data_IF_282060078292
#
_entry.id   IF_282060078292
#
_cell.length_a   1.000
_cell.length_b   1.000
_cell.length_c   1.000
_cell.angle_alpha   90.00
_cell.angle_beta   90.00
_cell.angle_gamma   90.00
#
_symmetry.space_group_name_H-M   'P 1'
#
loop_
_entity.id
_entity.type
_entity.pdbx_description
1 polymer ?
#
# COMPACT_ATOMS: atom_id res chain seq x y z
N UNK A 1 14.02 -0.87 -19.96
CA UNK A 1 15.50 -0.86 -19.90
C UNK A 1 16.66 0.04 -19.13
N UNK A 2 16.52 1.09 -20.48
CA UNK A 2 17.52 1.48 -20.60
C UNK A 2 17.50 2.67 -19.11
N UNK A 3 17.00 3.34 -18.60
CA UNK A 3 16.61 4.05 -17.16
C UNK A 3 17.55 3.04 -16.07
N UNK A 4 16.84 2.27 -15.84
CA UNK A 4 17.83 0.76 -15.37
C UNK A 4 19.44 0.38 -15.38
N UNK A 5 19.50 1.17 -17.21
CA UNK A 5 20.99 0.75 -17.07
C UNK A 5 21.97 1.72 -16.85
N UNK A 6 21.13 3.36 -16.88
CA UNK A 6 22.21 4.14 -16.75
C UNK A 6 21.99 4.73 -15.11
N UNK A 7 20.73 4.05 -14.75
CA UNK A 7 21.06 4.71 -13.04
C UNK A 7 21.41 3.73 -11.94
N UNK A 8 21.53 2.14 -12.63
CA UNK A 8 21.47 0.83 -11.79
C UNK A 8 20.55 0.80 -10.93
N UNK A 9 20.67 -0.44 -9.92
CA UNK A 9 19.44 -0.46 -9.44
C UNK A 9 19.51 -0.26 -8.01
N UNK A 10 20.99 0.61 -7.23
CA UNK A 10 21.47 0.72 -6.54
C UNK A 10 20.54 2.33 -5.51
N UNK A 11 19.73 2.77 -5.89
CA UNK A 11 18.86 3.51 -5.08
C UNK A 11 17.67 2.93 -4.91
N UNK A 12 16.96 2.04 -5.85
CA UNK A 12 16.15 0.48 -5.23
C UNK A 12 16.23 0.10 -4.13
N UNK A 13 17.70 -0.34 -4.48
CA UNK A 13 18.24 -1.35 -3.06
C UNK A 13 18.15 -0.79 -1.70
N UNK A 14 18.40 0.97 -1.69
CA UNK A 14 18.86 1.16 -0.50
C UNK A 14 17.55 1.56 0.07
N UNK A 15 16.40 1.24 -0.30
CA UNK A 15 15.15 0.89 0.30
C UNK A 15 15.04 -0.86 1.08
N UNK A 16 16.00 -1.24 0.80
CA UNK A 16 15.51 -2.46 1.44
C UNK A 16 17.05 -2.66 2.73
N UNK A 17 17.98 -2.04 2.52
CA UNK A 17 18.89 -1.75 3.20
C UNK A 17 18.63 -1.30 4.13
N UNK A 18 17.41 0.07 4.27
CA UNK A 18 17.29 1.34 5.56
C UNK A 18 16.22 -0.11 6.28
N UNK A 19 15.73 -0.74 5.56
CA UNK A 19 14.47 -1.87 6.24
C UNK A 19 15.56 -2.85 7.24
N UNK A 20 16.77 -3.52 6.83
CA UNK A 20 17.52 -4.11 7.59
C UNK A 20 19.15 -3.26 8.39
N UNK A 21 18.69 -2.07 8.40
CA UNK A 21 20.52 -1.49 8.92
C UNK A 21 19.65 -0.87 10.23
N UNK A 22 20.66 -1.46 11.63
CA UNK A 22 19.81 -1.02 12.54
C UNK A 22 19.96 0.38 12.93
N UNK A 23 20.84 1.14 12.55
CA UNK A 23 20.96 3.06 12.70
C UNK A 23 19.48 3.52 12.00
N UNK A 24 18.90 3.24 11.20
CA UNK A 24 17.90 3.74 10.56
C UNK A 24 16.46 2.81 11.69
N UNK A 25 16.41 2.16 12.06
CA UNK A 25 15.41 1.22 12.82
C UNK A 25 14.66 2.82 14.07
N UNK A 26 15.58 3.65 14.80
CA UNK A 26 14.54 4.36 15.56
C UNK A 26 13.95 5.31 14.57
N UNK A 27 14.33 5.57 13.71
CA UNK A 27 13.09 6.86 12.52
C UNK A 27 12.04 5.89 11.92
N UNK A 28 12.65 4.96 11.75
CA UNK A 28 10.89 3.91 11.07
C UNK A 28 10.28 3.42 12.48
N UNK A 29 10.53 3.12 13.51
CA UNK A 29 9.63 2.84 14.85
C UNK A 29 9.52 4.50 15.07
N UNK A 30 9.48 5.62 15.11
CA UNK A 30 8.76 6.71 15.53
C UNK A 30 7.60 6.68 16.27
N UNK A 31 6.47 5.93 14.84
CA UNK A 31 5.15 6.12 15.17
C UNK A 31 4.37 4.67 15.73
N UNK A 32 5.22 3.70 16.08
CA UNK A 32 5.08 2.61 16.82
C UNK A 32 4.35 2.52 17.77
N UNK A 33 3.18 1.87 17.39
CA UNK A 33 2.03 1.54 17.63
C UNK A 33 0.52 2.81 18.06
N UNK A 34 0.83 3.66 16.86
CA UNK A 34 -0.01 4.76 16.77
C UNK A 34 -0.91 3.77 15.61
N UNK A 35 -2.30 4.58 15.55
CA UNK A 35 -2.94 4.05 13.94
C UNK A 35 -2.81 4.78 13.03
N UNK A 36 -3.72 4.80 11.96
CA UNK A 36 -3.55 5.47 10.96
C UNK A 36 -5.21 5.80 10.91
N UNK A 37 -5.56 6.82 10.60
CA UNK A 37 -6.95 7.34 11.16
C UNK A 37 -7.65 8.17 10.10
N UNK A 38 -7.44 8.11 8.67
CA UNK A 38 -7.84 8.54 7.39
C UNK A 38 -8.63 7.36 6.70
N UNK A 39 -9.41 7.87 5.52
CA UNK A 39 -10.37 6.73 4.62
C UNK A 39 -8.83 6.37 4.13
N UNK A 40 -8.59 4.86 4.17
CA UNK A 40 -8.43 3.98 3.62
C UNK A 40 -8.68 2.36 2.85
N UNK A 41 -7.75 2.35 1.80
CA UNK A 41 -7.97 1.46 1.25
C UNK A 41 -6.74 0.53 0.34
N UNK A 42 -7.08 -0.77 0.37
CA UNK A 42 -5.65 -1.91 0.28
C UNK A 42 -6.55 -2.33 -1.29
N UNK A 43 -5.47 -2.58 -2.36
CA UNK A 43 -5.64 -3.27 -3.32
C UNK A 43 -4.32 -4.27 -3.65
N UNK A 44 -4.83 -5.47 -3.89
CA UNK A 44 -3.98 -6.71 -4.15
C UNK A 44 -4.02 -7.33 -5.34
N UNK A 45 -3.19 -8.09 -5.91
CA UNK A 45 -3.84 -9.69 -6.64
C UNK A 45 -3.66 -10.40 -5.83
N UNK A 46 -4.93 -11.22 -6.13
CA UNK A 46 -4.87 -12.44 -5.64
C UNK A 46 -4.05 -13.63 -5.60
N UNK A 47 -3.08 -13.59 -6.44
CA UNK A 47 -1.93 -14.21 -6.70
C UNK A 47 -0.47 -13.75 -6.28
N UNK A 48 -0.36 -12.68 -5.50
CA UNK A 48 0.41 -11.34 -4.90
C UNK A 48 1.03 -12.61 -3.33
N UNK A 49 2.14 -12.97 -3.31
CA UNK A 49 2.66 -13.40 -2.53
C UNK A 49 3.09 -12.03 -1.38
N UNK A 50 3.28 -11.52 -1.64
CA UNK A 50 3.22 -9.88 -0.58
C UNK A 50 2.35 -9.72 0.18
N UNK A 51 1.18 -9.53 -0.15
CA UNK A 51 0.23 -9.56 0.65
C UNK A 51 0.08 -10.45 1.37
N UNK A 52 0.90 -11.82 2.03
CA UNK A 52 1.11 -12.09 3.64
C UNK A 52 2.47 -12.58 3.48
N UNK A 53 3.26 -12.12 2.84
CA UNK A 53 4.92 -12.02 3.37
C UNK A 53 5.04 -11.85 4.83
N UNK A 54 4.49 -10.86 5.66
CA UNK A 54 4.74 -11.22 7.14
C UNK A 54 2.94 -11.39 8.16
N UNK A 55 3.11 -12.62 8.38
CA UNK A 55 2.08 -13.04 9.48
C UNK A 55 1.24 -12.33 9.79
N UNK A 56 -0.33 -12.23 10.05
CA UNK A 56 -1.06 -11.59 10.47
C UNK A 56 -0.96 -9.83 9.95
N UNK A 57 0.45 -9.55 9.49
CA UNK A 57 -0.31 -8.19 8.99
C UNK A 57 -1.39 -8.12 8.61
N UNK A 58 -1.44 -8.03 7.54
CA UNK A 58 -2.77 -8.14 6.43
C UNK A 58 -3.87 -7.87 7.08
N UNK A 59 -4.24 -8.96 8.20
CA UNK A 59 -5.37 -9.03 9.07
C UNK A 59 -5.22 -7.82 9.87
N UNK A 60 -4.16 -7.27 10.55
CA UNK A 60 -3.66 -6.33 11.67
C UNK A 60 -3.94 -5.24 10.91
N UNK A 61 -3.82 -4.51 9.61
CA UNK A 61 -3.86 -3.48 9.31
C UNK A 61 -5.23 -3.19 8.99
N UNK A 62 -6.44 -4.04 8.51
CA UNK A 62 -7.60 -4.19 8.37
C UNK A 62 -8.50 -3.61 9.74
N UNK A 63 -7.92 -4.36 10.92
CA UNK A 63 -9.37 -4.69 12.03
C UNK A 63 -8.32 -3.67 13.46
N UNK A 64 -7.39 -2.93 13.03
CA UNK A 64 -6.51 -2.65 14.41
C UNK A 64 -5.71 -1.19 14.02
N UNK A 65 -4.92 -1.34 12.67
CA UNK A 65 -3.93 -0.38 11.97
C UNK A 65 -4.75 0.86 11.55
N UNK A 66 -5.67 0.58 10.77
CA UNK A 66 -6.28 1.32 9.65
C UNK A 66 -7.57 1.82 10.19
N UNK A 67 -8.26 2.88 11.11
CA UNK A 67 -9.20 2.28 12.49
C UNK A 67 -10.40 3.53 11.53
N UNK A 68 -9.93 3.69 9.77
CA UNK A 68 -10.97 4.01 8.88
C UNK A 68 -10.84 3.20 7.78
N UNK A 69 -10.66 1.57 7.63
CA UNK A 69 -10.50 0.88 6.38
C UNK A 69 -11.89 0.82 5.68
N UNK A 70 -11.36 1.28 4.70
CA UNK A 70 -13.10 1.06 3.57
C UNK A 70 -13.15 0.42 2.71
N UNK A 71 -12.24 -0.29 2.33
CA UNK A 71 -11.69 -0.89 0.99
C UNK A 71 -10.46 -1.91 0.81
N UNK A 72 -10.88 -3.52 1.19
CA UNK A 72 -9.46 -4.29 0.75
C UNK A 72 -10.00 -5.32 0.22
N UNK A 73 -9.26 -5.42 -1.24
CA UNK A 73 -9.69 -5.97 -2.24
C UNK A 73 -8.32 -6.70 -3.01
N UNK A 74 -8.55 -8.17 -2.94
CA UNK A 74 -7.69 -9.18 -4.03
C UNK A 74 -8.12 -9.06 -5.29
N UNK A 75 -7.69 -8.81 -6.50
CA UNK A 75 -7.94 -8.58 -7.26
C UNK A 75 -7.65 -10.19 -8.08
N UNK A 76 -8.83 -10.83 -8.57
CA UNK A 76 -8.99 -12.15 -9.64
C UNK A 76 -7.74 -11.65 -10.51
N UNK A 77 -7.01 -13.05 -10.84
CA UNK A 77 -6.26 -13.42 -12.01
C UNK A 77 -5.05 -12.50 -11.73
N UNK A 78 -5.05 -12.14 -10.97
CA UNK A 78 -3.31 -11.05 -10.48
C UNK A 78 -2.26 -11.00 -9.47
N UNK A 79 -1.30 -11.02 -10.09
CA UNK A 79 -0.08 -11.45 -8.84
C UNK A 79 0.21 -10.08 -8.54
N UNK A 80 1.49 -9.68 -8.08
CA UNK A 80 2.15 -8.49 -7.41
C UNK A 80 2.19 -7.23 -8.28
N UNK A 81 2.12 -6.94 -9.70
CA UNK A 81 1.59 -6.16 -10.50
C UNK A 81 0.49 -5.48 -10.93
N UNK A 82 -0.69 -5.65 -9.55
CA UNK A 82 -2.25 -5.48 -10.54
C UNK A 82 -2.29 -4.55 -10.82
N UNK A 83 -1.95 -3.24 -10.79
CA UNK A 83 -2.58 -2.60 -11.36
C UNK A 83 -1.55 -2.48 -13.28
N UNK A 84 -1.11 -3.06 -13.57
CA UNK A 84 -0.45 -3.29 -14.83
C UNK A 84 -1.69 -4.63 -15.46
N UNK A 85 -1.40 -6.02 -14.59
CA UNK A 85 -2.18 -7.04 -14.80
C UNK A 85 -3.77 -6.53 -14.91
N UNK A 86 -4.46 -6.09 -14.06
CA UNK A 86 -5.47 -5.86 -14.13
C UNK A 86 -6.45 -4.20 -13.81
N UNK A 87 -5.50 -3.81 -15.10
CA UNK A 87 -5.73 -2.35 -14.96
C UNK A 87 -6.95 -1.78 -14.78
N UNK A 88 -7.94 -2.52 -15.29
CA UNK A 88 -9.23 -1.84 -15.26
C UNK A 88 -9.88 -1.53 -14.29
N UNK A 89 -9.65 -3.24 -13.49
CA UNK A 89 -9.97 -3.29 -12.38
C UNK A 89 -9.73 -2.89 -11.15
N UNK A 90 -8.55 -2.35 -11.13
CA UNK A 90 -7.52 -1.22 -10.05
C UNK A 90 -7.88 0.64 -10.60
N UNK A 91 -8.74 0.53 -11.82
CA UNK A 91 -9.07 2.54 -12.42
C UNK A 91 -10.34 2.09 -11.51
N UNK A 92 -11.40 1.01 -12.20
CA UNK A 92 -12.46 0.96 -11.41
C UNK A 92 -12.37 1.20 -9.55
N UNK A 93 -12.24 0.53 -8.90
CA UNK A 93 -11.85 0.60 -7.54
C UNK A 93 -11.32 2.02 -6.80
N UNK A 94 -10.80 2.44 -7.44
CA UNK A 94 -9.70 3.74 -7.51
C UNK A 94 -10.72 4.47 -7.54
N UNK A 95 -11.72 4.48 -8.46
CA UNK A 95 -13.02 5.83 -8.59
C UNK A 95 -13.72 5.85 -7.72
N UNK A 96 -14.04 3.92 -7.72
CA UNK A 96 -15.31 3.72 -6.18
C UNK A 96 -15.05 4.48 -4.99
N UNK A 97 -13.60 4.03 -4.35
CA UNK A 97 -12.88 4.89 -3.20
C UNK A 97 -13.12 6.54 -3.40
N UNK A 98 -12.72 7.03 -4.25
CA UNK A 98 -12.70 8.61 -4.42
C UNK A 98 -14.05 8.91 -4.32
N UNK A 99 -14.64 8.40 -5.19
CA UNK A 99 -16.39 8.66 -4.99
C UNK A 99 -16.41 8.77 -3.74
N UNK A 100 -16.79 7.84 -3.14
CA UNK A 100 -17.13 7.65 -1.71
C UNK A 100 -16.37 8.57 -0.79
N UNK A 101 -15.57 9.54 -0.79
CA UNK A 101 -15.38 10.54 0.04
C UNK A 101 -14.83 11.98 -0.76
N UNK A 102 -15.33 12.34 -2.25
CA UNK A 102 -15.70 13.09 -3.01
C UNK A 102 -17.11 14.08 -2.52
N UNK A 103 -17.93 13.20 -1.82
CA UNK A 103 -19.01 13.95 -1.96
C UNK A 103 -19.40 14.32 -0.25
N UNK A 104 -18.84 15.10 0.83
CA UNK A 104 -19.03 16.13 1.62
C UNK A 104 -17.85 16.68 2.10
N UNK A 105 -17.20 17.48 1.89
CA UNK A 105 -15.98 18.46 1.58
C UNK A 105 -16.74 19.54 0.97
N UNK A 106 -17.84 20.64 1.54
CA UNK A 106 -17.23 22.15 1.27
C UNK A 106 -16.53 22.39 2.14
N UNK A 107 -15.34 23.02 1.41
CA UNK A 107 -13.59 23.61 1.82
C UNK A 107 -14.28 24.09 3.10
N UNK A 108 -14.80 24.31 4.17
CA UNK A 108 -14.95 25.39 5.35
C UNK A 108 -13.16 26.09 5.54
N UNK A 109 -12.68 27.22 4.99
CA UNK A 109 -11.62 27.97 5.07
C UNK A 109 -12.87 28.71 5.95
#
# INVERSE_FOLDING_TARGET
AQSYQRTGFQGGLHWYRCGTEASCQPALNLFSGKTIDVPSGFISGQSDWGTYQFPGAFEKMQNQTCTRMTMCELVPYAGHWVQQEQSAAVSTLLIKFLKNFSSNQAIRC
#
